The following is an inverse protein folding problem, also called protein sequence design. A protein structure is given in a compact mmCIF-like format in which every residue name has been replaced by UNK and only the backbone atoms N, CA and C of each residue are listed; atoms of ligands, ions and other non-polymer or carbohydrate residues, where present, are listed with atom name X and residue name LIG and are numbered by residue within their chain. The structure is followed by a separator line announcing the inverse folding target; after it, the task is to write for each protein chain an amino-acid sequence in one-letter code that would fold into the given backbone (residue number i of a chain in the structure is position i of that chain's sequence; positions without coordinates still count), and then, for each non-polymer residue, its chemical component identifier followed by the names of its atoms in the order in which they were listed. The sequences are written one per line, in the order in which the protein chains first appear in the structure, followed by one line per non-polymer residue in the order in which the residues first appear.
data_IF_387009443826
#
_entry.id   IF_387009443826
#
_cell.length_a   1.000
_cell.length_b   1.000
_cell.length_c   1.000
_cell.angle_alpha   90.00
_cell.angle_beta   90.00
_cell.angle_gamma   90.00
#
_symmetry.space_group_name_H-M   'P 1'
#
loop_
_entity.id
_entity.type
_entity.pdbx_description
1 polymer ?
#
# COMPACT_ATOMS: atom_id res chain seq x y z
N UNK A 1 -42.89 24.62 7.82
CA UNK A 1 -41.67 25.03 8.00
C UNK A 1 -40.83 23.43 7.72
N UNK A 2 -40.39 23.82 6.24
CA UNK A 2 -39.56 22.60 5.92
C UNK A 2 -37.73 22.55 6.68
N UNK A 3 -37.95 21.63 7.38
CA UNK A 3 -36.48 21.63 7.76
C UNK A 3 -35.91 21.13 6.95
N UNK A 4 -34.79 21.88 6.26
CA UNK A 4 -33.89 21.70 5.18
C UNK A 4 -32.64 20.94 5.68
N UNK A 5 -33.11 19.56 5.76
CA UNK A 5 -31.85 18.50 6.16
C UNK A 5 -30.38 19.07 4.98
N UNK A 6 -29.36 19.65 5.55
CA UNK A 6 -28.11 19.72 4.97
C UNK A 6 -27.86 18.23 4.29
N UNK A 7 -27.24 17.99 3.03
CA UNK A 7 -27.13 16.94 2.49
C UNK A 7 -26.10 16.30 3.25
N UNK A 8 -26.23 15.18 3.95
CA UNK A 8 -24.92 14.46 4.40
C UNK A 8 -23.88 14.54 4.01
N UNK A 9 -22.75 15.17 4.58
CA UNK A 9 -21.55 15.42 3.91
C UNK A 9 -20.93 13.54 3.96
N UNK A 10 -20.17 13.79 2.86
CA UNK A 10 -19.45 12.07 2.62
C UNK A 10 -18.52 12.09 3.33
N UNK A 11 -18.38 10.98 3.73
CA UNK A 11 -17.51 10.61 4.99
C UNK A 11 -15.60 10.56 3.80
N UNK A 12 -15.19 11.53 4.17
CA UNK A 12 -13.45 11.34 4.05
C UNK A 12 -12.85 10.80 3.92
N UNK A 13 -12.36 9.70 3.11
CA UNK A 13 -11.47 8.82 3.19
C UNK A 13 -10.10 9.31 2.89
N UNK A 14 -8.90 9.32 3.37
CA UNK A 14 -7.69 9.24 2.83
C UNK A 14 -6.88 7.99 2.97
N UNK A 15 -6.65 6.90 1.71
CA UNK A 15 -6.25 5.71 1.66
C UNK A 15 -4.92 5.12 0.98
N UNK A 16 -3.81 4.48 1.41
CA UNK A 16 -2.80 4.12 0.47
C UNK A 16 -3.11 3.71 -0.42
N UNK A 17 -2.42 4.48 -1.32
CA UNK A 17 -2.65 3.56 -3.06
C UNK A 17 -2.78 2.16 -3.21
N UNK A 18 -2.03 1.36 -2.73
CA UNK A 18 -2.67 -0.48 -2.35
C UNK A 18 -3.92 -0.93 -2.21
N UNK A 19 -4.23 -0.43 -1.51
CA UNK A 19 -5.82 -0.03 -1.04
C UNK A 19 -7.23 0.08 -1.79
N UNK A 20 -6.32 0.73 -3.27
CA UNK A 20 -7.20 1.01 -3.92
C UNK A 20 -8.56 0.34 -4.66
N UNK A 21 -8.23 -0.95 -5.03
CA UNK A 21 -9.31 -2.09 -5.89
C UNK A 21 -9.93 -2.33 -4.67
N UNK A 22 -9.35 -2.80 -3.63
CA UNK A 22 -10.56 -3.52 -2.17
C UNK A 22 -10.94 -2.05 -1.71
N UNK A 23 -10.78 -0.82 -1.44
CA UNK A 23 -11.68 0.02 -0.94
C UNK A 23 -12.59 0.47 -2.14
N UNK A 24 -12.29 0.41 -3.35
CA UNK A 24 -13.54 0.65 -4.36
C UNK A 24 -14.45 0.03 -4.18
N UNK A 25 -14.52 -1.24 -3.88
CA UNK A 25 -15.18 -2.14 -3.74
C UNK A 25 -16.17 -2.25 -2.44
N UNK A 26 -15.01 -1.76 -1.57
CA UNK A 26 -16.19 -1.96 0.28
C UNK A 26 -16.53 -0.62 -0.25
N UNK A 27 -16.29 0.61 -0.75
CA UNK A 27 -17.20 1.66 -0.84
C UNK A 27 -18.84 1.41 -1.31
N UNK A 28 -18.32 0.41 -2.42
CA UNK A 28 -19.55 0.92 -3.42
C UNK A 28 -20.55 -0.33 -2.35
N UNK A 29 -20.69 -1.40 -1.99
CA UNK A 29 -20.91 -2.25 -1.26
C UNK A 29 -21.57 -1.11 -0.03
N UNK A 30 -20.36 -0.61 1.18
CA UNK A 30 -21.01 -0.15 2.10
C UNK A 30 -22.38 1.29 1.92
N UNK A 31 -21.81 1.97 0.62
CA UNK A 31 -22.65 2.70 0.28
C UNK A 31 -24.50 1.96 -0.45
N UNK A 32 -23.88 1.18 -1.12
CA UNK A 32 -25.77 0.58 -1.09
C UNK A 32 -26.09 -0.35 0.04
N UNK A 33 -25.52 -0.75 0.94
CA UNK A 33 -25.97 -1.35 1.81
C UNK A 33 -26.36 -0.16 3.32
N UNK A 34 -25.96 1.33 2.79
CA UNK A 34 -26.38 1.95 3.94
C UNK A 34 -26.59 3.44 3.88
N UNK A 35 -26.56 3.26 2.57
CA UNK A 35 -27.16 4.92 1.84
C UNK A 35 -25.85 6.48 2.29
N UNK A 36 -24.65 5.85 3.21
CA UNK A 36 -23.81 6.83 3.39
C UNK A 36 -22.79 6.74 2.87
N UNK A 37 -22.88 8.19 2.02
CA UNK A 37 -21.60 8.38 0.92
C UNK A 37 -19.97 8.35 1.66
N UNK A 38 -19.41 7.81 0.67
CA UNK A 38 -17.78 7.70 1.02
C UNK A 38 -17.18 9.09 0.30
N UNK A 39 -15.95 9.79 0.20
CA UNK A 39 -15.51 10.00 -0.86
C UNK A 39 -13.77 10.06 -0.41
N UNK A 40 -13.33 8.78 -1.52
CA UNK A 40 -11.88 8.13 -1.00
C UNK A 40 -11.30 8.65 -1.83
N UNK A 41 -10.18 9.07 -1.41
CA UNK A 41 -8.93 10.04 -2.21
C UNK A 41 -7.85 9.12 -1.79
N UNK A 42 -6.85 8.23 -3.18
CA UNK A 42 -5.92 7.26 -2.85
C UNK A 42 -4.32 7.92 -3.34
N UNK A 43 -3.57 7.46 -2.36
CA UNK A 43 -2.16 8.00 -2.86
C UNK A 43 -1.35 7.30 -2.19
N UNK A 44 0.18 7.52 -1.88
CA UNK A 44 0.96 7.28 -1.03
C UNK A 44 0.95 7.89 0.09
N UNK A 45 1.07 7.16 1.17
CA UNK A 45 0.38 7.21 2.57
C UNK A 45 1.17 7.82 3.41
N UNK A 46 2.66 7.87 3.48
CA UNK A 46 3.53 9.01 4.16
C UNK A 46 2.93 10.13 2.94
N UNK A 47 2.78 10.44 2.50
CA UNK A 47 1.97 12.19 1.65
C UNK A 47 0.74 11.98 2.05
N UNK A 48 -0.01 11.64 2.16
CA UNK A 48 -1.37 11.39 2.82
C UNK A 48 -1.09 12.10 4.00
N UNK A 49 -0.50 11.30 5.38
CA UNK A 49 -0.22 11.42 6.20
C UNK A 49 0.69 12.88 6.17
N UNK A 50 1.35 13.70 5.33
CA UNK A 50 1.93 15.00 5.50
C UNK A 50 0.80 16.31 5.14
N UNK A 51 -0.02 15.85 4.27
CA UNK A 51 -0.85 16.56 3.95
C UNK A 51 -1.94 16.68 5.71
N UNK A 52 -2.58 15.10 5.95
CA UNK A 52 -3.43 15.41 7.39
C UNK A 52 -2.37 16.69 8.50
N UNK A 53 -1.14 16.22 8.30
CA UNK A 53 -0.33 17.07 9.37
C UNK A 53 -0.10 18.40 8.90
N UNK A 54 -0.48 18.52 8.16
CA UNK A 54 -0.31 20.20 7.32
C UNK A 54 -1.90 20.12 7.30
N UNK A 55 -2.95 19.66 8.14
CA UNK A 55 -4.07 20.54 8.43
C UNK A 55 -5.35 19.64 7.62
N UNK A 56 -4.98 19.23 6.06
CA UNK A 56 -5.92 18.81 5.74
C UNK A 56 -7.23 17.53 6.79
N UNK A 57 -8.35 18.15 6.45
CA UNK A 57 -9.77 17.25 7.09
C UNK A 57 -9.76 16.15 6.51
N UNK A 58 -10.13 15.03 6.99
CA UNK A 58 -10.02 13.57 6.68
C UNK A 58 -11.18 13.19 7.94
N UNK A 59 -12.28 12.14 7.58
CA UNK A 59 -13.02 11.34 8.60
C UNK A 59 -12.36 9.65 9.01
N UNK A 60 -11.86 9.01 8.03
CA UNK A 60 -10.98 8.20 8.25
C UNK A 60 -9.91 8.34 7.60
N UNK A 61 -8.25 8.08 7.89
CA UNK A 61 -7.49 7.23 7.47
C UNK A 61 -6.34 6.06 7.38
N UNK A 62 -6.35 5.78 6.02
CA UNK A 62 -5.79 3.91 6.07
C UNK A 62 -4.54 4.12 5.60
N UNK A 63 -3.73 3.60 6.11
CA UNK A 63 -1.96 3.43 5.68
C UNK A 63 -1.95 2.02 5.45
N UNK A 64 -0.72 1.93 4.95
CA UNK A 64 -0.08 0.52 4.36
C UNK A 64 0.62 0.18 5.38
N UNK A 65 1.13 1.14 6.41
CA UNK A 65 1.92 0.75 8.21
C UNK A 65 0.98 1.36 9.03
N UNK A 66 1.49 0.64 10.73
CA UNK A 66 0.95 1.13 11.67
C UNK A 66 1.41 2.47 12.14
N UNK A 67 2.57 3.09 11.42
CA UNK A 67 3.35 4.04 12.36
C UNK A 67 3.02 5.38 11.23
N UNK A 68 2.50 5.41 10.77
CA UNK A 68 1.55 6.60 10.57
C UNK A 68 0.34 6.84 11.15
N UNK A 69 -0.24 6.11 11.18
CA UNK A 69 -2.43 6.41 12.34
C UNK A 69 -1.35 6.85 13.90
N UNK A 70 -0.54 5.57 14.03
CA UNK A 70 0.45 5.87 15.30
C UNK A 70 0.48 7.28 15.55
N UNK A 71 1.27 8.07 14.71
CA UNK A 71 1.89 9.10 14.59
C UNK A 71 1.02 9.85 14.89
N UNK A 72 0.17 9.94 13.77
CA UNK A 72 -1.21 11.14 13.89
C UNK A 72 -2.04 11.19 15.02
N UNK A 73 -2.07 9.99 16.30
CA UNK A 73 -2.72 9.79 17.09
C UNK A 73 -1.64 10.14 18.17
N UNK A 74 -0.50 10.34 18.08
CA UNK A 74 0.45 10.99 18.72
C UNK A 74 0.85 12.19 18.74
N UNK A 75 0.30 13.18 17.71
CA UNK A 75 -0.09 14.17 17.66
C UNK A 75 -0.95 15.26 17.92
N UNK A 76 -1.98 14.53 18.36
CA UNK A 76 -3.78 14.98 18.65
C UNK A 76 -3.85 14.88 17.36
N UNK A 77 -3.92 14.43 16.52
CA UNK A 77 -4.21 14.88 15.12
C UNK A 77 -5.70 13.92 14.72
N UNK A 78 -5.94 12.60 15.50
CA UNK A 78 -6.75 11.97 15.27
C UNK A 78 -6.85 10.78 16.62
N UNK A 79 -8.03 9.57 16.56
CA UNK A 79 -8.27 8.72 17.18
C UNK A 79 -7.04 7.65 17.39
N UNK A 80 -7.03 6.63 18.22
CA UNK A 80 -6.18 5.96 17.90
C UNK A 80 -6.17 4.64 17.10
N UNK A 81 -5.63 4.40 16.90
CA UNK A 81 -4.60 3.69 15.37
C UNK A 81 -5.32 1.93 15.48
N UNK A 82 -5.97 1.82 15.12
CA UNK A 82 -6.08 0.39 14.80
C UNK A 82 -5.62 -0.55 13.83
N UNK A 83 -4.79 -1.81 13.99
CA UNK A 83 -4.85 -2.85 12.70
C UNK A 83 -6.24 -3.07 11.48
N UNK A 84 -6.15 -3.30 10.98
CA UNK A 84 -7.26 -3.88 9.84
C UNK A 84 -7.02 -4.66 8.90
N UNK A 85 -5.90 -4.89 8.28
CA UNK A 85 -5.32 -6.14 7.17
C UNK A 85 -3.91 -6.14 7.65
N UNK A 86 -3.15 -6.96 6.80
CA UNK A 86 -1.71 -7.39 6.43
C UNK A 86 -1.73 -7.85 4.89
N UNK A 87 -0.50 -7.80 4.47
CA UNK A 87 0.25 -7.91 3.29
C UNK A 87 1.78 -8.15 3.56
N UNK A 88 1.80 -9.02 2.56
CA UNK A 88 3.88 -9.82 2.37
C UNK A 88 3.90 -9.03 1.11
N UNK A 89 5.14 -8.57 1.01
CA UNK A 89 6.09 -8.19 -0.56
C UNK A 89 6.19 -9.89 -1.54
N UNK A 90 6.17 -9.53 -3.26
CA UNK A 90 7.40 -10.00 -3.43
C UNK A 90 7.96 -9.37 -4.66
N UNK A 91 8.61 -10.26 -5.47
CA UNK A 91 9.13 -9.57 -6.46
C UNK A 91 8.68 -9.53 -8.04
N UNK A 92 8.59 -8.38 -8.64
CA UNK A 92 7.91 -8.66 -10.28
C UNK A 92 9.20 -8.08 -11.02
N UNK A 93 9.24 -9.34 -12.00
CA UNK A 93 10.27 -8.93 -12.41
C UNK A 93 10.01 -9.43 -14.36
N UNK A 94 10.90 -8.73 -15.07
CA UNK A 94 10.72 -9.04 -16.04
C UNK A 94 11.08 -10.46 -16.62
N UNK A 95 10.09 -10.88 -17.37
CA UNK A 95 10.28 -12.09 -17.84
C UNK A 95 11.29 -12.37 -18.77
N UNK A 96 11.70 -14.03 -18.49
CA UNK A 96 12.65 -14.13 -19.32
C UNK A 96 14.00 -14.30 -18.37
N UNK A 97 13.70 -13.77 -17.22
CA UNK A 97 15.24 -13.62 -16.46
C UNK A 97 15.84 -14.89 -15.39
N UNK A 98 14.48 -15.94 -15.66
CA UNK A 98 15.19 -17.14 -15.02
C UNK A 98 15.27 -16.78 -13.08
N UNK A 99 14.05 -15.57 -12.75
CA UNK A 99 13.80 -15.70 -11.25
C UNK A 99 12.82 -16.64 -11.05
N UNK A 100 13.66 -17.10 -9.65
CA UNK A 100 12.81 -17.96 -8.74
C UNK A 100 13.05 -17.19 -7.04
N UNK A 101 12.59 -17.95 -6.09
CA UNK A 101 12.68 -18.05 -4.99
C UNK A 101 13.74 -18.07 -4.32
N UNK A 102 14.70 -18.96 -5.50
CA UNK A 102 16.08 -19.55 -5.02
C UNK A 102 17.12 -18.63 -5.76
N UNK A 103 16.97 -17.87 -6.38
CA UNK A 103 17.81 -17.13 -7.69
C UNK A 103 17.71 -16.08 -7.46
N UNK A 104 16.62 -15.14 -6.77
CA UNK A 104 16.08 -13.93 -6.92
C UNK A 104 17.53 -13.16 -6.57
N UNK A 105 17.90 -13.37 -5.31
CA UNK A 105 18.98 -12.66 -4.76
C UNK A 105 20.20 -12.64 -5.64
N UNK A 106 20.34 -13.81 -5.99
CA UNK A 106 21.95 -13.64 -7.37
C UNK A 106 21.55 -12.59 -8.88
N UNK A 107 20.46 -12.43 -9.16
CA UNK A 107 19.77 -12.02 -10.04
C UNK A 107 19.99 -10.35 -9.51
N UNK A 108 19.38 -10.19 -8.42
CA UNK A 108 18.99 -8.76 -8.28
C UNK A 108 20.22 -8.18 -7.77
N UNK A 109 21.77 -9.01 -7.78
CA UNK A 109 22.86 -8.70 -7.34
C UNK A 109 23.87 -8.67 -8.61
N UNK A 110 23.44 -8.65 -10.00
CA UNK A 110 23.69 -9.13 -10.88
C UNK A 110 23.84 -7.45 -11.55
N UNK A 111 25.05 -6.48 -11.91
CA UNK A 111 25.14 -5.27 -12.11
C UNK A 111 24.53 -4.62 -13.55
N UNK A 112 23.96 -5.56 -14.39
CA UNK A 112 22.87 -5.31 -15.44
C UNK A 112 21.47 -5.25 -14.84
N UNK A 113 21.19 -5.84 -13.63
CA UNK A 113 19.71 -5.57 -13.23
C UNK A 113 19.79 -4.72 -12.51
N UNK A 114 18.52 -3.47 -12.71
CA UNK A 114 17.66 -2.73 -12.54
C UNK A 114 16.85 -3.03 -11.22
N UNK A 115 16.83 -2.19 -10.53
CA UNK A 115 15.38 -2.74 -9.02
C UNK A 115 15.07 -1.60 -8.90
N UNK A 116 13.65 -1.36 -9.03
CA UNK A 116 12.47 -0.86 -8.76
C UNK A 116 12.00 -0.76 -7.17
N UNK A 117 11.75 0.65 -6.78
CA UNK A 117 10.77 -0.03 -5.21
C UNK A 117 9.88 1.57 -5.47
N UNK A 118 9.05 1.32 -4.77
CA UNK A 118 8.32 2.61 -4.46
C UNK A 118 9.17 3.44 -3.14
N UNK A 119 9.17 5.22 -2.76
CA UNK A 119 10.04 5.47 -2.52
C UNK A 119 10.17 5.88 -0.76
N UNK A 120 10.74 5.80 -0.09
CA UNK A 120 10.95 5.50 1.14
C UNK A 120 10.39 6.40 2.20
N UNK A 121 9.79 6.36 3.25
CA UNK A 121 9.40 7.64 3.64
C UNK A 121 7.88 8.37 3.31
N UNK A 122 7.70 8.22 1.92
CA UNK A 122 6.64 8.66 1.21
C UNK A 122 5.79 7.81 1.19
N UNK A 123 5.90 6.68 0.32
CA UNK A 123 5.28 5.07 0.29
C UNK A 123 5.41 3.92 0.76
N UNK A 124 4.57 3.44 2.18
CA UNK A 124 5.40 2.53 2.57
C UNK A 124 5.86 1.30 2.16
N UNK A 125 5.57 0.83 0.79
CA UNK A 125 6.39 0.19 0.31
C UNK A 125 7.93 -0.07 -0.07
N UNK A 126 8.32 1.26 0.13
CA UNK A 126 9.96 1.65 -0.20
C UNK A 126 10.36 1.51 1.11
N UNK A 127 9.76 1.38 2.59
CA UNK A 127 10.36 1.22 3.95
C UNK A 127 10.47 -0.37 3.67
N UNK A 128 9.38 -1.21 3.22
CA UNK A 128 9.55 -2.56 3.40
C UNK A 128 10.34 -2.58 2.76
N UNK A 129 10.89 -1.93 1.55
CA UNK A 129 11.74 -2.68 0.44
C UNK A 129 12.96 -2.81 1.17
N UNK A 130 13.32 -1.35 1.96
CA UNK A 130 14.57 -1.65 2.22
C UNK A 130 14.45 -2.16 3.68
N UNK A 131 13.36 -2.76 4.16
CA UNK A 131 13.51 -3.66 5.17
C UNK A 131 13.50 -5.16 5.00
N UNK A 132 13.59 -5.55 3.67
CA UNK A 132 13.52 -6.84 3.07
C UNK A 132 14.81 -6.62 2.71
N UNK A 133 15.67 -5.71 1.80
CA UNK A 133 16.95 -5.74 1.70
C UNK A 133 18.24 -5.66 2.96
N UNK A 134 17.47 -5.34 4.23
CA UNK A 134 18.37 -5.59 5.27
C UNK A 134 18.11 -7.39 6.04
N UNK A 135 16.76 -7.60 5.34
CA UNK A 135 16.76 -9.37 6.35
C UNK A 135 17.45 -10.19 5.08
N UNK A 136 18.12 -9.40 3.38
CA UNK A 136 18.86 -10.23 2.90
C UNK A 136 20.16 -9.99 3.25
N UNK A 137 20.72 -8.83 4.14
CA UNK A 137 21.81 -8.62 4.99
C UNK A 137 22.65 -9.49 6.03
N UNK A 138 21.20 -9.83 6.84
CA UNK A 138 21.51 -10.67 7.48
C UNK A 138 21.29 -12.43 7.31
N UNK A 139 20.64 -12.38 5.99
CA UNK A 139 20.85 -13.96 5.66
C UNK A 139 22.31 -14.28 5.06
N UNK A 140 22.65 -12.70 3.82
CA UNK A 140 24.07 -13.06 3.28
C UNK A 140 24.58 -11.85 3.38
N UNK A 141 25.51 -11.51 4.01
CA UNK A 141 26.28 -10.72 4.59
C UNK A 141 27.28 -9.68 3.36
N UNK A 142 26.56 -8.64 2.83
CA UNK A 142 27.61 -7.99 1.66
C UNK A 142 25.92 -7.49 1.05
N UNK A 143 25.40 -8.71 0.78
CA UNK A 143 24.29 -8.40 0.02
C UNK A 143 23.20 -7.11 -0.40
N UNK A 144 22.69 -7.36 0.95
CA UNK A 144 21.53 -6.40 1.23
C UNK A 144 21.85 -4.99 0.75
N UNK A 145 22.98 -5.09 1.32
CA UNK A 145 24.23 -3.14 1.50
C UNK A 145 23.77 -2.69 -0.25
N UNK A 146 24.43 -3.86 -0.82
CA UNK A 146 24.50 -3.61 -2.92
C UNK A 146 22.94 -4.17 -2.87
N UNK A 147 22.52 -4.29 -2.69
CA UNK A 147 20.66 -3.88 -3.32
C UNK A 147 19.83 -2.77 -2.58
N UNK A 148 20.60 -2.38 -1.77
CA UNK A 148 19.72 -1.25 -1.11
C UNK A 148 20.78 -0.03 -1.81
N UNK A 149 22.13 -0.33 -2.15
CA UNK A 149 22.48 0.64 -3.12
C UNK A 149 22.40 0.83 -4.46
N UNK A 150 21.74 -0.19 -5.06
CA UNK A 150 21.14 -0.22 -6.53
C UNK A 150 19.28 0.27 -6.61
N UNK A 151 18.87 0.01 -5.54
CA UNK A 151 17.48 0.32 -5.85
C UNK A 151 17.29 1.68 -6.06
N UNK A 152 16.22 2.00 -6.75
CA UNK A 152 15.80 3.14 -7.32
C UNK A 152 14.43 3.40 -6.83
N UNK A 153 13.86 4.14 -6.31
CA UNK A 153 12.95 4.71 -5.92
C UNK A 153 12.01 5.48 -7.01
N UNK A 154 11.29 4.83 -7.60
CA UNK A 154 10.89 5.12 -8.97
C UNK A 154 9.64 5.80 -8.86
N UNK A 155 8.48 5.62 -7.59
CA UNK A 155 7.15 5.53 -7.30
C UNK A 155 6.88 6.16 -6.30
N UNK A 156 5.84 6.97 -6.36
CA UNK A 156 4.93 7.63 -4.90
C UNK A 156 6.04 8.20 -3.68
N UNK A 157 6.57 8.80 -4.79
CA UNK A 157 7.33 10.16 -3.97
C UNK A 157 6.85 11.64 -4.69
N UNK A 158 7.26 12.41 -3.99
CA UNK A 158 6.71 13.76 -4.07
C UNK A 158 7.08 14.23 -5.94
N UNK A 159 8.43 13.55 -6.03
CA UNK A 159 9.03 13.75 -7.23
C UNK A 159 8.68 12.67 -8.24
N UNK A 160 7.92 11.86 -8.07
CA UNK A 160 7.69 10.71 -8.69
C UNK A 160 7.16 10.99 -9.94
N UNK A 161 7.20 10.63 -11.47
CA UNK A 161 6.33 10.82 -12.53
C UNK A 161 4.62 10.12 -12.32
N UNK A 162 4.07 10.68 -12.77
CA UNK A 162 2.68 10.47 -12.48
C UNK A 162 2.64 9.27 -13.35
N UNK A 163 1.96 8.26 -12.63
CA UNK A 163 1.48 7.02 -13.51
C UNK A 163 -0.58 6.88 -13.22
N UNK A 164 -0.77 6.47 -14.46
CA UNK A 164 -1.93 6.26 -14.68
C UNK A 164 -2.78 5.25 -13.87
N UNK A 165 -3.98 5.61 -12.66
CA UNK A 165 -4.35 5.30 -11.50
C UNK A 165 -4.72 3.60 -12.05
N UNK A 166 -5.13 3.25 -13.48
CA UNK A 166 -5.24 1.98 -13.98
C UNK A 166 -4.01 1.15 -14.03
N UNK A 167 -2.97 1.89 -14.22
CA UNK A 167 -1.64 1.00 -14.58
C UNK A 167 -0.97 0.68 -13.21
N UNK A 168 -0.68 -0.48 -12.95
CA UNK A 168 -0.25 -1.11 -12.18
C UNK A 168 1.84 -0.59 -12.16
N UNK A 169 2.16 0.32 -11.16
CA UNK A 169 3.14 0.92 -10.99
C UNK A 169 4.45 0.25 -11.35
N UNK A 170 4.42 -1.50 -10.93
CA UNK A 170 5.53 -2.16 -11.06
C UNK A 170 5.79 -2.79 -13.25
N UNK A 171 4.79 -2.89 -13.75
CA UNK A 171 4.55 -2.71 -14.75
C UNK A 171 4.70 -1.37 -15.43
N UNK A 172 4.56 -0.60 -15.12
CA UNK A 172 5.20 1.16 -15.61
C UNK A 172 6.39 0.67 -15.71
N UNK A 173 7.27 0.36 -14.74
CA UNK A 173 8.34 0.98 -14.81
C UNK A 173 8.98 -0.13 -15.01
N UNK A 174 8.80 -1.61 -15.19
CA UNK A 174 9.30 -2.57 -16.47
C UNK A 174 9.35 -2.42 -17.82
N UNK A 175 8.04 -2.63 -18.18
CA UNK A 175 7.78 -1.66 -19.64
C UNK A 175 8.30 -0.77 -19.83
N UNK A 176 8.50 0.33 -19.35
CA UNK A 176 9.15 1.40 -19.53
C UNK A 176 10.36 1.13 -19.63
N UNK A 177 11.08 0.07 -18.68
CA UNK A 177 12.65 -0.24 -18.73
C UNK A 177 13.19 0.54 -18.03
N UNK A 178 12.74 1.48 -16.80
CA UNK A 178 13.55 1.99 -15.76
C UNK A 178 13.87 0.73 -14.63
N UNK A 179 13.15 -0.71 -15.22
CA UNK A 179 13.54 -1.46 -13.88
C UNK A 179 13.61 -2.46 -14.72
N UNK A 180 14.34 -3.87 -14.26
CA UNK A 180 14.24 -5.23 -14.14
C UNK A 180 13.54 -6.26 -13.24
N UNK A 181 13.32 -5.53 -12.28
CA UNK A 181 12.69 -6.59 -11.08
C UNK A 181 12.58 -5.27 -10.31
N UNK A 182 10.95 -5.68 -9.51
CA UNK A 182 10.55 -4.05 -8.84
C UNK A 182 9.92 -4.94 -7.09
N UNK A 183 10.38 -4.34 -6.18
CA UNK A 183 9.70 -4.85 -4.68
C UNK A 183 8.58 -4.32 -5.07
N UNK A 184 7.13 -5.10 -4.49
CA UNK A 184 6.22 -4.78 -4.54
C UNK A 184 5.20 -5.59 -3.40
N UNK A 185 4.15 -5.47 -3.03
CA UNK A 185 2.56 -5.85 -2.46
C UNK A 185 2.38 -7.85 -3.32
N UNK A 186 2.31 -8.29 -2.76
CA UNK A 186 1.92 -9.77 -3.50
C UNK A 186 0.73 -8.95 -3.83
N UNK A 187 -0.20 -8.37 -2.96
CA UNK A 187 -2.05 -7.75 -3.73
C UNK A 187 -1.70 -6.85 -5.12
N UNK A 188 -0.61 -6.15 -5.27
CA UNK A 188 -0.19 -5.57 -6.62
C UNK A 188 0.34 -6.47 -7.88
N UNK A 189 1.32 -7.66 -7.33
CA UNK A 189 1.52 -8.69 -7.95
C UNK A 189 0.59 -9.25 -8.52
N UNK A 190 -0.27 -9.82 -7.64
CA UNK A 190 -1.51 -10.19 -8.47
C UNK A 190 -2.18 -10.05 -9.71
N UNK A 191 -2.11 -7.68 -9.19
CA UNK A 191 -2.73 -7.74 -10.76
C UNK A 191 -1.90 -7.79 -12.00
N UNK A 192 -0.39 -8.25 -12.16
CA UNK A 192 -0.03 -8.05 -13.11
C UNK A 192 0.64 -9.92 -13.79
N UNK A 193 0.07 -10.60 -13.25
CA UNK A 193 0.29 -12.08 -13.22
C UNK A 193 -0.02 -12.77 -14.45
N UNK A 194 -1.38 -12.69 -15.16
CA UNK A 194 -2.26 -12.41 -16.12
C UNK A 194 -1.01 -11.59 -17.66
N UNK A 195 -0.20 -10.79 -17.24
CA UNK A 195 1.04 -10.15 -18.76
C UNK A 195 1.96 -11.22 -18.65
N UNK A 196 1.95 -11.79 -19.60
CA UNK A 196 3.16 -12.34 -19.74
C UNK A 196 4.06 -12.07 -20.20
N UNK A 197 4.64 -10.55 -20.26
CA UNK A 197 5.91 -10.02 -20.00
C UNK A 197 6.46 -9.94 -18.78
N UNK A 198 6.04 -10.03 -17.79
CA UNK A 198 6.35 -10.29 -16.78
C UNK A 198 5.65 -11.90 -15.37
N UNK A 199 6.67 -11.36 -14.48
CA UNK A 199 6.82 -12.91 -13.67
C UNK A 199 6.93 -12.26 -12.36
N UNK A 200 5.72 -13.14 -11.51
CA UNK A 200 5.69 -12.66 -9.80
C UNK A 200 6.13 -13.78 -9.22
N UNK A 201 7.40 -13.52 -8.39
CA UNK A 201 8.16 -14.17 -7.75
C UNK A 201 7.79 -14.22 -5.99
N UNK A 202 7.39 -15.12 -5.08
CA UNK A 202 6.94 -15.07 -4.15
C UNK A 202 8.62 -15.01 -2.95
N UNK A 203 8.74 -14.24 -2.32
CA UNK A 203 9.48 -14.09 -1.46
C UNK A 203 9.72 -15.19 -0.21
N UNK A 204 10.99 -15.54 -0.26
CA UNK A 204 10.52 -16.48 1.02
C UNK A 204 10.57 -15.88 2.51
N UNK A 205 9.79 -16.33 3.41
CA UNK A 205 9.14 -16.16 4.42
C UNK A 205 10.23 -15.61 5.35
N UNK A 206 11.54 -16.31 5.19
CA UNK A 206 12.29 -15.79 6.11
C UNK A 206 13.32 -14.38 5.90
N UNK A 207 12.80 -13.85 4.44
CA UNK A 207 13.41 -12.30 3.90
C UNK A 207 12.20 -11.99 3.47
N UNK A 208 10.73 -12.08 3.99
CA UNK A 208 9.57 -11.57 3.60
C UNK A 208 9.60 -10.45 4.86
N UNK A 209 8.63 -9.50 4.69
CA UNK A 209 8.39 -8.03 5.49
C UNK A 209 6.97 -8.43 6.02
N UNK A 210 6.26 -8.55 7.16
CA UNK A 210 4.99 -8.45 6.70
C UNK A 210 4.29 -6.93 7.18
N UNK A 211 3.87 -6.54 6.11
CA UNK A 211 3.54 -5.57 6.14
C UNK A 211 1.67 -4.90 6.66
N UNK A 212 1.68 -4.65 7.73
CA UNK A 212 0.42 -4.34 8.71
C UNK A 212 -0.47 -2.95 8.40
N UNK A 213 -1.57 -2.97 7.58
CA UNK A 213 -1.95 -1.78 8.08
C UNK A 213 -2.93 -1.29 9.06
N UNK A 214 -2.60 0.11 8.75
CA UNK A 214 -3.66 0.68 10.18
C UNK A 214 -4.65 2.07 9.69
N UNK A 215 -5.05 1.88 10.61
CA UNK A 215 -6.39 2.74 10.12
C UNK A 215 -6.87 4.22 11.78
N UNK A 216 -6.86 4.94 11.27
CA UNK A 216 -7.37 6.28 12.42
C UNK A 216 -8.36 6.94 12.05
N UNK A 217 -9.21 7.05 13.17
CA UNK A 217 -10.40 8.07 12.99
C UNK A 217 -10.12 9.65 13.12
N UNK A 218 -10.50 10.85 12.44
CA UNK A 218 -10.36 12.05 12.22
C UNK A 218 -10.72 12.49 13.98
N UNK A 219 -10.16 13.28 14.33
CA UNK A 219 -10.69 13.92 15.68
C UNK A 219 -12.03 14.42 15.34
N UNK A 220 -12.40 15.29 14.30
CA UNK A 220 -13.78 15.59 13.97
C UNK A 220 -15.03 14.35 13.06
N UNK A 221 -13.83 13.49 12.89
CA UNK A 221 -15.11 12.16 12.61
C UNK A 221 -16.56 12.05 12.82
N UNK A 222 -17.26 12.17 12.22
CA UNK A 222 -19.11 11.75 12.36
C UNK A 222 -19.36 9.79 13.02
N UNK A 223 -20.20 9.77 13.09
CA UNK A 223 -21.14 8.55 13.30
C UNK A 223 -20.94 7.56 12.18
N UNK A 224 -20.92 8.47 10.76
CA UNK A 224 -21.11 7.87 9.81
C UNK A 224 -19.65 7.23 9.18
N UNK A 225 -18.52 7.96 9.49
CA UNK A 225 -17.50 7.57 9.74
C UNK A 225 -16.92 6.26 10.65
N UNK A 226 -17.25 6.12 11.92
CA UNK A 226 -16.82 5.23 12.90
C UNK A 226 -18.28 3.85 12.25
N UNK A 227 -19.15 4.20 11.84
CA UNK A 227 -19.84 2.54 10.76
C UNK A 227 -18.71 2.58 9.50
N UNK A 228 -18.35 3.12 8.83
CA UNK A 228 -17.14 3.11 7.66
C UNK A 228 -16.47 2.08 8.05
N UNK A 229 -15.69 2.97 9.08
CA UNK A 229 -14.51 1.65 9.96
C UNK A 229 -15.31 0.41 10.52
N UNK A 230 -16.38 0.43 11.08
CA UNK A 230 -17.00 -1.10 11.46
C UNK A 230 -17.39 -1.55 10.27
N UNK A 231 -17.84 -1.19 9.16
CA UNK A 231 -18.13 -2.28 8.17
C UNK A 231 -16.26 -2.68 7.91
N UNK A 232 -15.71 -2.28 7.59
CA UNK A 232 -14.25 -2.61 7.30
C UNK A 232 -14.03 -3.26 8.35
N UNK A 233 -14.00 -3.42 9.51
CA UNK A 233 -13.59 -4.82 10.20
C UNK A 233 -14.70 -5.55 10.46
N UNK A 234 -15.89 -5.54 9.98
CA UNK A 234 -16.67 -6.85 9.96
C UNK A 234 -16.60 -7.73 9.09
N UNK A 235 -16.63 -8.54 9.26
CA UNK A 235 -17.38 -9.87 8.19
C UNK A 235 -17.08 -9.74 6.78
N UNK A 236 -17.25 -8.83 7.07
CA UNK A 236 -18.18 -8.40 4.80
C UNK A 236 -16.96 -7.63 4.38
N UNK A 237 -16.08 -6.76 5.24
CA UNK A 237 -15.37 -6.18 4.62
C UNK A 237 -13.89 -6.76 4.83
N UNK A 238 -13.87 -7.65 5.60
CA UNK A 238 -12.23 -8.70 5.71
C UNK A 238 -12.70 -9.37 4.21
N UNK A 239 -13.93 -10.24 4.20
CA UNK A 239 -14.19 -10.75 2.95
C UNK A 239 -13.92 -9.99 2.21
N UNK A 240 -13.95 -8.72 1.83
CA UNK A 240 -13.32 -7.65 0.43
C UNK A 240 -12.23 -7.85 0.27
N UNK A 241 -11.53 -7.74 1.39
CA UNK A 241 -10.11 -7.46 1.75
C UNK A 241 -9.18 -8.66 1.31
N UNK A 242 -10.11 -9.94 1.94
CA UNK A 242 -9.24 -11.33 1.38
C UNK A 242 -9.57 -11.23 -0.24
N UNK A 243 -10.49 -10.91 -0.89
CA UNK A 243 -10.66 -11.50 -2.38
C UNK A 243 -9.86 -10.48 -3.14
N UNK A 244 -9.29 -9.20 -2.87
CA UNK A 244 -7.82 -8.43 -3.30
C UNK A 244 -6.72 -9.14 -2.71
N UNK A 245 -6.10 -10.29 -1.63
CA UNK A 245 -5.52 -10.86 -1.80
C UNK A 245 -4.64 -10.27 0.01
N UNK A 246 -5.07 -8.97 0.34
CA UNK A 246 -4.93 -9.05 1.89
C UNK A 246 -5.25 -10.17 3.15
N UNK A 247 -4.42 -10.25 4.12
CA UNK A 247 -4.58 -11.22 5.40
C UNK A 247 -5.40 -10.41 6.46
N UNK A 248 -5.71 -11.12 7.19
CA UNK A 248 -6.00 -10.84 8.37
C UNK A 248 -5.03 -10.16 9.20
N UNK A 249 -4.75 -9.41 10.20
CA UNK A 249 -3.65 -8.80 10.71
C UNK A 249 -3.36 -9.61 11.61
N UNK A 250 -2.24 -10.11 12.59
CA UNK A 250 -2.00 -10.86 13.56
C UNK A 250 -1.99 -10.43 14.81
#
# INVERSE_FOLDING_TARGET
MTISERPARAVKVLAAGSLRQAFTDIVAAFEAGTGIRVDAAFGPAGLLRERIESGEAFDLFASANMAHPERLHRLGLSGPASPFAANSLCLIARAGLGMTAETMIEIMLRPDIRIGTSTPGADPSGDYALEFFRNVERERPGAGAVLAGKARALVGGRDSLPIASDVPAAAWAIDGGEADVFVSYRTNGRLVEARPGLAVVAIPKRLDVAASYGLCLGRMAGTDAERFAEWLLSAVGKDALHRHGFADYR
#
